data_IF_444915257820
#
_entry.id   IF_444915257820
#
_cell.length_a   1.000
_cell.length_b   1.000
_cell.length_c   1.000
_cell.angle_alpha   90.00
_cell.angle_beta   90.00
_cell.angle_gamma   90.00
#
_symmetry.space_group_name_H-M   'P 1'
#
loop_
_entity.id
_entity.type
_entity.pdbx_description
1 polymer ?
#
# COMPACT_ATOMS: atom_id res chain seq x y z
N UNK A 1 -46.82 4.71 -29.34
CA UNK A 1 -46.58 3.94 -28.22
C UNK A 1 -45.11 4.12 -28.26
N UNK A 2 -44.20 4.50 -27.76
CA UNK A 2 -42.61 5.27 -27.25
C UNK A 2 -42.52 4.88 -25.93
N UNK A 3 -41.81 4.17 -25.69
CA UNK A 3 -41.44 3.53 -24.11
C UNK A 3 -40.60 4.77 -24.04
N UNK A 4 -40.21 5.40 -22.16
CA UNK A 4 -39.43 6.03 -22.24
C UNK A 4 -38.33 5.05 -21.59
N UNK A 5 -37.30 5.14 -21.84
CA UNK A 5 -36.20 4.88 -21.74
C UNK A 5 -35.83 5.38 -19.92
N UNK A 6 -35.80 4.18 -19.07
CA UNK A 6 -35.78 4.83 -17.85
C UNK A 6 -34.39 5.37 -17.49
N UNK A 7 -33.72 6.23 -17.02
CA UNK A 7 -32.45 6.65 -16.75
C UNK A 7 -32.61 6.46 -15.34
N UNK A 8 -30.89 5.81 -15.83
CA UNK A 8 -30.24 5.02 -14.26
C UNK A 8 -30.30 6.26 -13.33
N UNK A 9 -30.23 5.19 -11.59
CA UNK A 9 -30.07 6.06 -10.92
C UNK A 9 -28.16 6.64 -10.67
N UNK A 10 -28.39 8.21 -11.18
CA UNK A 10 -27.27 8.32 -10.51
C UNK A 10 -26.93 8.40 -9.05
N UNK A 11 -25.65 7.09 -8.61
CA UNK A 11 -25.04 6.82 -7.38
C UNK A 11 -24.43 8.60 -6.95
N UNK A 12 -24.97 8.71 -5.74
CA UNK A 12 -25.15 10.06 -5.15
C UNK A 12 -23.41 9.80 -5.11
N UNK A 13 -22.62 11.08 -5.36
CA UNK A 13 -20.98 11.28 -5.00
C UNK A 13 -20.73 11.55 -3.94
N UNK A 14 -20.27 11.35 -3.24
CA UNK A 14 -20.02 11.15 -1.87
C UNK A 14 -19.62 12.68 -1.39
N UNK A 15 -19.64 13.41 -0.11
CA UNK A 15 -18.84 14.10 0.58
C UNK A 15 -17.40 13.70 0.40
N UNK A 16 -16.78 14.56 -0.02
CA UNK A 16 -15.50 14.04 0.02
C UNK A 16 -14.96 14.04 1.53
N UNK A 17 -13.51 13.34 1.79
CA UNK A 17 -13.39 13.03 3.39
C UNK A 17 -12.22 13.99 3.87
N UNK A 18 -11.89 14.91 2.93
CA UNK A 18 -11.07 15.84 3.58
C UNK A 18 -11.21 16.97 4.80
N UNK A 19 -11.95 17.60 4.74
CA UNK A 19 -12.76 17.89 5.78
C UNK A 19 -12.57 17.23 7.63
N UNK A 20 -13.06 16.41 7.18
CA UNK A 20 -13.20 15.49 8.36
C UNK A 20 -11.97 15.01 8.76
N UNK A 21 -10.84 14.62 7.90
CA UNK A 21 -9.76 13.62 7.80
C UNK A 21 -8.90 15.20 8.89
N UNK A 22 -8.89 16.41 8.07
CA UNK A 22 -8.38 17.41 8.51
C UNK A 22 -8.41 17.64 10.35
N UNK A 23 -9.72 17.57 10.40
CA UNK A 23 -10.57 17.78 12.30
C UNK A 23 -9.38 17.13 12.92
N UNK A 24 -9.24 15.50 12.49
CA UNK A 24 -8.90 14.65 13.27
C UNK A 24 -7.10 14.44 13.20
N UNK A 25 -6.87 14.91 12.07
CA UNK A 25 -5.95 15.18 11.97
C UNK A 25 -4.76 16.41 13.11
N UNK A 26 -5.87 17.52 13.41
CA UNK A 26 -5.60 18.75 13.98
C UNK A 26 -6.09 18.05 15.43
N UNK A 27 -6.44 17.02 15.97
CA UNK A 27 -7.14 16.76 17.07
C UNK A 27 -5.99 15.75 17.57
N UNK A 28 -5.69 15.32 16.56
CA UNK A 28 -4.17 14.44 17.54
C UNK A 28 -3.05 15.19 17.44
N UNK A 29 -2.65 16.08 16.43
CA UNK A 29 -1.58 17.22 16.51
C UNK A 29 -1.71 17.70 18.08
N UNK A 30 -3.03 18.27 18.41
CA UNK A 30 -3.25 18.92 19.91
C UNK A 30 -2.66 17.87 21.13
N UNK A 31 -3.27 16.70 20.65
CA UNK A 31 -2.90 15.43 22.13
C UNK A 31 -1.67 15.30 22.15
N UNK A 32 -0.77 15.36 20.97
CA UNK A 32 0.76 15.15 20.63
C UNK A 32 1.71 16.58 21.12
N UNK A 33 0.83 17.34 21.70
CA UNK A 33 1.73 18.84 21.29
C UNK A 33 2.32 19.01 20.43
N UNK A 34 1.91 18.83 19.08
CA UNK A 34 2.37 19.17 17.54
C UNK A 34 1.25 20.61 17.31
N UNK A 35 2.55 21.51 16.59
CA UNK A 35 1.71 22.54 16.36
C UNK A 35 1.72 22.63 15.16
N UNK A 36 2.33 22.31 14.29
CA UNK A 36 2.44 22.12 12.76
C UNK A 36 2.79 20.64 12.02
N UNK A 37 2.27 20.69 10.94
CA UNK A 37 2.19 19.55 10.40
C UNK A 37 2.66 19.84 8.99
N UNK A 38 3.63 19.25 8.41
CA UNK A 38 4.13 19.86 7.03
C UNK A 38 4.59 18.92 6.17
N UNK A 39 3.50 18.56 4.84
CA UNK A 39 3.58 17.59 4.03
C UNK A 39 3.76 17.76 2.67
N UNK A 40 4.89 17.50 2.02
CA UNK A 40 5.26 17.28 0.80
C UNK A 40 4.76 16.10 -0.56
N UNK A 41 5.32 15.74 -1.18
CA UNK A 41 5.54 14.51 -1.40
C UNK A 41 5.61 13.42 -1.16
N UNK A 42 4.54 12.62 -1.24
CA UNK A 42 4.20 11.25 -0.39
C UNK A 42 2.76 11.13 0.00
N UNK A 43 2.51 9.77 0.35
CA UNK A 43 0.86 9.93 0.82
C UNK A 43 -0.07 10.35 1.85
N UNK A 44 0.94 11.17 2.52
CA UNK A 44 -0.51 11.60 3.35
C UNK A 44 -0.86 12.65 3.00
N UNK A 45 -0.09 13.46 2.21
CA UNK A 45 -0.42 14.51 1.54
C UNK A 45 -1.83 14.51 0.34
N UNK A 46 -1.91 13.07 -0.92
CA UNK A 46 -3.33 13.35 -1.36
C UNK A 46 -3.96 12.84 -0.47
N UNK A 47 -3.75 11.91 1.03
CA UNK A 47 -4.72 11.40 1.54
C UNK A 47 -5.66 12.52 2.56
N UNK A 48 -4.63 13.52 3.18
CA UNK A 48 -5.54 14.30 3.68
C UNK A 48 -5.90 15.73 2.78
N UNK A 49 -5.07 16.45 2.02
CA UNK A 49 -5.86 17.16 1.26
C UNK A 49 -6.22 16.81 -0.35
N UNK A 50 -6.55 15.36 -0.59
CA UNK A 50 -6.71 15.30 -2.05
C UNK A 50 -6.12 15.61 -3.44
N UNK A 51 -4.67 16.20 -3.12
CA UNK A 51 -3.80 16.70 -3.81
C UNK A 51 -2.75 15.76 -4.14
N UNK A 52 -1.86 15.03 -4.74
CA UNK A 52 -0.78 14.35 -5.01
C UNK A 52 0.28 15.28 -5.84
N UNK A 53 1.36 15.67 -5.35
CA UNK A 53 2.57 16.01 -5.50
C UNK A 53 3.58 15.97 -6.26
N UNK A 54 4.10 16.57 -7.47
CA UNK A 54 4.98 16.02 -8.44
C UNK A 54 6.65 15.94 -7.41
N UNK A 55 7.04 15.08 -7.72
CA UNK A 55 8.63 14.67 -7.14
C UNK A 55 9.18 15.57 -7.44
N UNK A 56 9.52 16.35 -7.63
CA UNK A 56 10.09 17.77 -8.27
C UNK A 56 10.70 18.79 -7.21
N UNK A 57 12.00 19.21 -7.85
CA UNK A 57 13.29 19.95 -6.87
C UNK A 57 12.15 21.05 -6.40
N UNK A 58 11.24 21.83 -6.86
CA UNK A 58 10.54 22.65 -6.58
C UNK A 58 9.44 22.15 -5.74
N UNK A 59 9.63 22.71 -3.87
CA UNK A 59 8.78 22.64 -3.36
C UNK A 59 7.06 23.10 -3.47
N UNK A 60 6.44 21.76 -3.00
CA UNK A 60 5.14 21.98 -2.86
C UNK A 60 4.59 21.27 -1.59
N UNK A 61 3.76 22.35 -0.46
CA UNK A 61 4.18 21.47 0.66
C UNK A 61 2.60 22.68 1.42
N UNK A 62 1.86 20.97 1.70
CA UNK A 62 1.01 21.62 2.81
C UNK A 62 1.52 21.98 4.26
N UNK A 63 0.54 23.19 4.78
CA UNK A 63 1.02 23.45 6.32
C UNK A 63 -0.13 23.45 6.87
N UNK A 64 -0.47 22.96 7.79
CA UNK A 64 -1.21 22.18 8.48
C UNK A 64 -1.17 22.89 10.00
N UNK A 65 -1.98 23.71 10.86
CA UNK A 65 -1.96 24.44 11.93
C UNK A 65 -2.70 23.54 12.94
N UNK A 66 -2.35 23.15 14.44
CA UNK A 66 -3.83 22.64 15.26
C UNK A 66 -5.07 23.09 15.53
N UNK A 67 -5.03 24.12 15.22
CA UNK A 67 -6.39 24.77 14.91
C UNK A 67 -7.03 24.59 13.70
N UNK A 68 -6.84 23.84 12.87
CA UNK A 68 -7.48 23.58 11.37
C UNK A 68 -6.98 24.13 10.32
N UNK A 69 -5.90 25.36 10.57
CA UNK A 69 -5.69 26.18 9.23
C UNK A 69 -5.21 25.41 8.38
N UNK A 70 -4.98 25.33 7.40
CA UNK A 70 -4.10 24.70 6.25
C UNK A 70 -4.21 25.38 5.40
N UNK A 71 -2.63 25.92 4.81
CA UNK A 71 -2.47 25.65 3.49
C UNK A 71 -1.59 25.30 2.44
N UNK A 72 -1.58 25.19 1.35
CA UNK A 72 -0.43 24.37 0.18
C UNK A 72 0.02 25.47 -0.46
N UNK A 73 1.45 25.74 -0.24
CA UNK A 73 2.48 26.53 -0.69
C UNK A 73 2.85 25.46 -1.99
N UNK A 74 2.52 26.16 -2.97
CA UNK A 74 2.23 25.28 -4.77
C UNK A 74 3.19 26.25 -5.32
N UNK A 75 4.29 25.53 -6.39
CA UNK A 75 4.79 26.74 -7.84
C UNK A 75 3.89 27.22 -8.58
N UNK A 76 4.04 28.31 -9.09
CA UNK A 76 2.82 29.17 -9.31
C UNK A 76 2.26 28.63 -10.83
N UNK A 77 3.63 28.05 -11.51
CA UNK A 77 3.63 26.66 -12.90
C UNK A 77 2.50 25.85 -12.48
N UNK A 78 2.25 25.03 -10.99
CA UNK A 78 1.73 23.61 -10.66
C UNK A 78 0.40 24.46 -10.40
N UNK A 79 0.20 25.17 -9.99
CA UNK A 79 -0.93 25.80 -9.42
C UNK A 79 -2.63 25.47 -10.00
N UNK A 80 -2.49 25.73 -11.27
CA UNK A 80 -3.55 25.30 -12.29
C UNK A 80 -3.94 24.01 -11.94
N UNK A 81 -3.09 22.66 -11.84
CA UNK A 81 -3.46 21.45 -11.45
C UNK A 81 -4.29 21.18 -10.09
N UNK A 82 -3.89 22.29 -9.24
CA UNK A 82 -4.54 22.22 -7.76
C UNK A 82 -6.09 22.41 -8.25
N UNK A 83 -6.78 21.09 -7.60
CA UNK A 83 -8.33 21.39 -7.50
C UNK A 83 -8.80 22.19 -6.18
N UNK A 84 -9.44 23.19 -6.45
CA UNK A 84 -9.82 24.14 -4.95
C UNK A 84 -11.16 23.43 -4.12
N UNK A 85 -10.38 23.49 -3.03
CA UNK A 85 -11.29 22.73 -1.80
C UNK A 85 -11.34 23.50 -0.62
N UNK A 86 -12.69 23.39 0.05
CA UNK A 86 -12.87 24.46 1.43
C UNK A 86 -11.81 24.43 2.41
N UNK A 87 -11.13 23.36 2.67
CA UNK A 87 -10.07 22.63 3.72
C UNK A 87 -9.00 23.52 3.56
N UNK A 88 -8.40 23.98 2.55
CA UNK A 88 -6.80 24.84 2.24
C UNK A 88 -6.96 25.99 1.48
N UNK A 89 -6.52 26.89 1.53
CA UNK A 89 -5.61 28.05 0.61
C UNK A 89 -4.48 27.42 -0.18
N UNK A 90 -4.42 27.80 -1.56
CA UNK A 90 -3.41 28.21 -2.14
C UNK A 90 -2.78 29.09 -2.21
N UNK A 91 -1.49 28.92 -1.92
CA UNK A 91 -0.01 30.20 -1.91
C UNK A 91 0.76 29.91 -3.14
N UNK A 92 0.60 30.28 -4.23
CA UNK A 92 1.59 30.18 -5.12
C UNK A 92 2.47 31.09 -5.40
N UNK A 93 3.74 29.99 -5.77
CA UNK A 93 4.97 30.66 -5.77
C UNK A 93 5.87 31.20 -7.07
N UNK A 94 6.36 32.41 -7.41
CA UNK A 94 6.71 32.45 -8.48
C UNK A 94 8.41 31.80 -8.88
N UNK A 95 8.74 31.80 -9.85
CA UNK A 95 10.36 31.04 -9.90
C UNK A 95 11.66 31.76 -9.30
N UNK A 96 11.64 33.17 -8.73
CA UNK A 96 12.42 34.17 -8.36
C UNK A 96 12.32 34.11 -6.57
N UNK A 97 10.97 33.77 -6.45
CA UNK A 97 10.59 33.68 -4.58
C UNK A 97 11.08 32.82 -3.98
N UNK A 98 11.50 32.75 -2.85
CA UNK A 98 12.11 32.14 -1.89
C UNK A 98 10.62 31.34 -0.94
N UNK A 99 10.26 29.85 -1.63
CA UNK A 99 9.21 29.00 -0.81
C UNK A 99 9.37 28.65 0.58
N UNK A 100 10.72 28.44 0.74
CA UNK A 100 11.01 28.21 2.13
C UNK A 100 10.55 29.78 3.26
N UNK A 101 10.95 30.31 2.63
CA UNK A 101 10.41 32.10 3.55
C UNK A 101 8.72 32.05 3.59
N UNK A 102 8.19 31.80 2.54
CA UNK A 102 6.40 30.97 2.60
C UNK A 102 6.23 30.20 3.76
N UNK A 103 6.60 29.04 3.70
CA UNK A 103 6.67 28.23 4.22
C UNK A 103 6.63 28.77 6.13
N UNK A 104 7.62 28.99 6.46
CA UNK A 104 8.27 29.32 7.98
C UNK A 104 6.98 30.58 8.08
N UNK A 105 6.32 31.89 7.36
CA UNK A 105 5.55 32.61 7.98
C UNK A 105 4.05 31.68 7.96
N UNK A 106 3.99 30.55 6.99
CA UNK A 106 2.75 29.79 7.82
C UNK A 106 2.96 28.69 8.67
N UNK A 107 4.34 28.69 8.74
CA UNK A 107 4.73 27.80 10.26
C UNK A 107 4.30 28.67 11.37
N UNK A 108 4.66 29.89 11.12
CA UNK A 108 4.61 30.90 12.49
C UNK A 108 5.37 30.58 13.63
N UNK A 109 4.46 30.36 14.42
CA UNK A 109 5.16 30.72 15.74
C UNK A 109 5.06 29.01 16.44
N UNK A 110 4.93 28.14 15.58
CA UNK A 110 4.89 26.80 15.95
C UNK A 110 6.07 26.53 16.51
N UNK A 111 6.00 25.71 17.89
CA UNK A 111 7.30 24.97 18.71
C UNK A 111 7.78 23.82 18.40
N UNK A 112 6.89 23.09 17.93
CA UNK A 112 6.68 21.34 17.35
C UNK A 112 6.33 21.32 16.00
N UNK A 113 7.08 20.92 15.50
CA UNK A 113 6.96 20.61 14.03
C UNK A 113 6.59 19.09 13.46
N UNK A 114 5.37 18.53 12.77
CA UNK A 114 5.83 17.24 12.13
C UNK A 114 6.25 17.23 10.95
N UNK A 115 7.29 16.59 10.35
CA UNK A 115 7.86 16.99 8.78
C UNK A 115 7.09 15.32 8.19
N UNK A 116 6.90 15.67 7.11
CA UNK A 116 6.35 14.57 5.91
C UNK A 116 7.66 13.69 5.36
N UNK A 117 7.47 12.16 6.54
CA UNK A 117 8.43 10.94 6.32
C UNK A 117 9.38 11.15 4.99
N UNK A 118 8.57 11.34 3.42
CA UNK A 118 8.51 11.15 2.58
C UNK A 118 9.18 12.56 2.05
N UNK A 119 9.35 13.31 2.36
CA UNK A 119 9.29 14.85 1.93
C UNK A 119 11.24 14.68 1.88
N UNK A 120 12.05 15.53 0.84
CA UNK A 120 13.31 15.48 0.10
C UNK A 120 13.80 15.89 1.59
N UNK A 121 14.97 15.34 2.27
CA UNK A 121 15.66 15.92 3.25
C UNK A 121 16.26 17.43 2.89
N UNK A 122 16.29 17.65 1.89
CA UNK A 122 16.90 19.44 1.40
C UNK A 122 15.82 19.97 1.88
N UNK A 123 15.02 20.31 1.91
CA UNK A 123 13.89 21.11 2.84
C UNK A 123 13.30 20.78 4.79
N UNK A 124 14.03 20.09 4.45
CA UNK A 124 14.45 20.09 6.52
C UNK A 124 14.79 20.54 6.15
N UNK A 125 16.67 20.37 6.03
CA UNK A 125 17.61 21.56 6.26
C UNK A 125 17.62 22.90 5.96
N UNK A 126 17.03 23.00 5.30
CA UNK A 126 16.47 24.84 5.12
C UNK A 126 15.46 25.06 6.09
N UNK A 127 14.94 24.39 5.97
CA UNK A 127 13.47 25.10 7.11
C UNK A 127 14.20 24.47 8.59
N UNK A 128 14.93 24.14 9.10
CA UNK A 128 15.41 24.45 10.16
C UNK A 128 16.69 25.35 10.43
N UNK A 129 17.45 25.43 9.13
CA UNK A 129 18.59 26.78 9.71
C UNK A 129 18.02 28.34 9.75
N UNK A 130 16.13 28.31 8.88
CA UNK A 130 15.14 29.48 9.13
C UNK A 130 14.17 28.90 10.36
N UNK A 131 14.23 27.98 11.11
CA UNK A 131 13.32 28.03 12.14
C UNK A 131 14.08 27.34 13.29
N UNK A 132 15.09 28.23 14.16
CA UNK A 132 16.31 27.65 14.66
C UNK A 132 15.25 27.09 16.59
N UNK A 133 15.82 26.34 17.18
CA UNK A 133 14.98 26.08 18.04
C UNK A 133 13.91 25.84 18.29
N UNK A 134 13.65 25.06 17.15
CA UNK A 134 12.04 24.01 16.97
C UNK A 134 12.10 22.62 17.19
N UNK A 135 11.33 21.83 17.71
CA UNK A 135 11.35 20.47 18.26
C UNK A 135 10.73 19.71 16.95
N UNK A 136 11.17 18.99 16.03
CA UNK A 136 10.70 18.15 14.71
C UNK A 136 10.71 16.56 15.12
N UNK A 137 9.07 15.68 14.65
CA UNK A 137 8.76 14.85 14.57
C UNK A 137 8.90 14.48 13.35
N UNK A 138 8.74 13.02 13.11
CA UNK A 138 7.54 12.56 12.00
C UNK A 138 6.52 12.64 11.79
N UNK A 139 5.86 13.13 10.51
CA UNK A 139 4.50 13.29 10.09
C UNK A 139 4.42 11.75 10.76
N UNK A 140 4.57 10.50 10.39
CA UNK A 140 4.11 9.35 10.54
C UNK A 140 3.73 8.81 12.15
N UNK A 141 3.69 9.92 13.40
CA UNK A 141 3.55 10.04 14.48
C UNK A 141 2.39 10.43 14.37
N UNK A 142 2.09 11.44 13.33
CA UNK A 142 0.04 11.89 13.82
C UNK A 142 0.09 11.20 12.65
N UNK A 143 0.21 10.91 11.44
CA UNK A 143 -0.73 10.60 10.24
C UNK A 143 -1.18 8.93 10.21
N UNK A 144 -0.02 8.75 10.61
CA UNK A 144 0.02 6.87 10.76
C UNK A 144 -0.99 6.17 10.92
N UNK A 145 -0.99 6.42 12.21
CA UNK A 145 -2.20 5.68 13.84
C UNK A 145 -3.58 5.75 12.76
N UNK A 146 -3.68 7.29 12.24
CA UNK A 146 -4.85 7.46 11.73
C UNK A 146 -5.23 7.14 10.40
N UNK A 147 -4.22 6.96 9.52
CA UNK A 147 -4.24 5.85 7.89
C UNK A 147 -4.77 4.33 8.04
N UNK A 148 -4.11 3.99 9.07
CA UNK A 148 -3.73 2.69 9.80
C UNK A 148 -5.52 2.05 10.23
N UNK A 149 -5.68 2.64 10.46
CA UNK A 149 -7.36 2.82 10.57
C UNK A 149 -8.40 3.14 9.55
N UNK A 150 -8.68 2.49 8.60
CA UNK A 150 -9.58 2.71 7.28
C UNK A 150 -10.94 3.11 7.89
N UNK A 151 -11.50 3.76 6.98
CA UNK A 151 -13.00 4.20 6.73
C UNK A 151 -13.95 3.19 6.07
N UNK A 152 -14.94 3.10 6.06
CA UNK A 152 -15.70 1.93 5.19
C UNK A 152 -15.51 2.37 3.90
N UNK A 153 -15.24 3.68 3.07
CA UNK A 153 -14.51 4.15 1.81
C UNK A 153 -13.27 3.13 1.19
N UNK A 154 -12.30 3.72 2.65
CA UNK A 154 -11.14 3.72 2.17
C UNK A 154 -11.47 1.89 1.97
N UNK A 155 -11.64 0.87 2.72
CA UNK A 155 -11.88 -0.52 2.72
C UNK A 155 -12.91 -1.14 1.08
N UNK A 156 -13.81 -0.05 0.95
CA UNK A 156 -14.34 -0.47 -0.73
C UNK A 156 -13.14 -0.47 -1.37
N UNK A 157 -12.32 0.79 -1.85
CA UNK A 157 -11.36 0.80 -2.45
C UNK A 157 -10.35 -0.24 -2.43
N UNK A 158 -10.07 -0.42 -1.42
CA UNK A 158 -8.79 -1.53 -1.32
C UNK A 158 -9.98 -2.31 -1.84
N UNK A 159 -10.86 -3.11 -1.20
CA UNK A 159 -11.49 -4.30 -1.94
C UNK A 159 -11.53 -4.49 -3.57
N UNK A 160 -11.85 -2.77 -4.00
CA UNK A 160 -12.17 -3.41 -5.18
C UNK A 160 -10.42 -2.83 -5.71
N UNK A 161 -9.30 -2.61 -6.00
CA UNK A 161 -8.25 -2.42 -6.15
C UNK A 161 -8.08 -3.95 -5.67
N UNK A 162 -7.95 -4.71 -5.05
CA UNK A 162 -7.99 -5.91 -4.34
C UNK A 162 -8.66 -7.44 -5.87
N UNK A 163 -9.84 -6.92 -5.98
CA UNK A 163 -10.92 -7.44 -7.15
C UNK A 163 -9.77 -7.54 -8.73
N UNK A 164 -9.87 -6.50 -8.93
CA UNK A 164 -8.72 -6.49 -10.02
C UNK A 164 -7.66 -7.05 -10.42
N UNK A 165 -7.02 -7.08 -9.11
CA UNK A 165 -5.77 -8.23 -9.36
C UNK A 165 -5.61 -9.59 -9.17
N UNK A 166 -6.79 -10.02 -8.43
CA UNK A 166 -7.86 -10.95 -7.96
C UNK A 166 -8.42 -11.92 -9.49
N UNK A 167 -8.50 -11.11 -10.53
CA UNK A 167 -8.68 -11.79 -11.64
C UNK A 167 -7.95 -11.72 -12.54
N UNK A 168 -7.00 -11.34 -12.02
CA UNK A 168 -5.78 -11.81 -13.51
C UNK A 168 -4.74 -13.20 -12.58
N UNK A 169 -4.95 -12.80 -11.24
CA UNK A 169 -4.26 -14.13 -10.43
C UNK A 169 -5.30 -15.21 -11.21
N UNK A 170 -6.32 -15.44 -10.42
CA UNK A 170 -7.41 -16.31 -11.52
C UNK A 170 -7.44 -16.72 -12.54
N UNK A 171 -6.82 -15.79 -14.10
CA UNK A 171 -6.15 -16.16 -15.33
C UNK A 171 -4.74 -16.69 -14.96
N UNK A 172 -3.96 -16.14 -14.59
CA UNK A 172 -2.81 -16.96 -14.22
C UNK A 172 -2.87 -18.34 -13.94
N UNK A 173 -3.61 -18.73 -12.76
CA UNK A 173 -3.97 -19.86 -12.12
C UNK A 173 -4.36 -20.82 -13.71
N UNK A 174 -5.42 -20.16 -14.37
CA UNK A 174 -5.69 -21.33 -15.48
C UNK A 174 -4.99 -21.27 -16.54
N UNK A 175 -3.67 -20.99 -16.26
CA UNK A 175 -3.13 -21.12 -17.60
C UNK A 175 -3.59 -19.86 -18.91
N UNK A 176 -4.36 -18.64 -18.64
CA UNK A 176 -4.59 -18.22 -19.82
C UNK A 176 -3.56 -16.83 -19.63
N UNK A 177 -2.90 -16.55 -19.08
CA UNK A 177 -1.66 -16.14 -19.62
C UNK A 177 0.12 -17.26 -19.35
N UNK A 178 0.34 -17.21 -20.82
CA UNK A 178 1.19 -17.66 -21.42
C UNK A 178 2.66 -17.59 -20.72
N UNK A 179 3.23 -18.84 -20.23
CA UNK A 179 4.46 -18.70 -19.28
C UNK A 179 5.59 -19.40 -19.77
N UNK A 180 5.76 -20.72 -20.31
CA UNK A 180 6.69 -21.42 -20.56
C UNK A 180 7.45 -20.79 -22.15
N UNK A 181 8.62 -20.24 -22.16
CA UNK A 181 9.44 -19.83 -23.44
C UNK A 181 9.38 -18.49 -23.63
N UNK A 182 8.47 -17.79 -22.02
CA UNK A 182 9.02 -16.17 -22.14
C UNK A 182 9.88 -15.89 -21.51
N UNK A 183 10.50 -14.36 -21.16
CA UNK A 183 11.20 -13.90 -19.94
C UNK A 183 10.56 -13.70 -18.95
N UNK A 184 10.71 -13.77 -17.70
CA UNK A 184 10.11 -13.22 -16.70
C UNK A 184 9.93 -11.78 -16.75
N UNK A 185 10.89 -11.02 -17.16
CA UNK A 185 10.48 -9.47 -17.89
C UNK A 185 9.48 -9.63 -18.88
N UNK A 186 9.33 -10.32 -19.47
CA UNK A 186 7.88 -9.99 -20.78
C UNK A 186 6.86 -10.86 -19.79
N UNK A 187 6.47 -11.41 -19.08
CA UNK A 187 5.69 -11.59 -18.20
C UNK A 187 5.19 -10.84 -17.42
N UNK A 188 6.10 -10.43 -16.40
CA UNK A 188 5.84 -9.43 -15.82
C UNK A 188 5.49 -7.90 -16.49
N UNK A 189 5.87 -7.34 -17.96
CA UNK A 189 5.10 -6.69 -18.76
C UNK A 189 3.84 -6.56 -19.32
N UNK A 190 3.41 -7.92 -19.27
CA UNK A 190 2.19 -8.69 -19.56
C UNK A 190 0.81 -8.43 -18.17
N UNK A 191 1.31 -8.87 -16.91
CA UNK A 191 1.09 -8.34 -15.62
C UNK A 191 0.76 -6.82 -15.51
N UNK A 192 1.42 -5.96 -15.50
CA UNK A 192 1.79 -4.78 -15.45
C UNK A 192 0.84 -3.98 -16.72
N UNK A 193 0.56 -4.63 -17.85
CA UNK A 193 -0.29 -3.86 -18.88
C UNK A 193 -1.74 -4.52 -18.37
N UNK A 194 -2.43 -6.15 -17.80
CA UNK A 194 -3.61 -6.35 -17.65
C UNK A 194 -3.92 -5.13 -16.29
N UNK A 195 -2.94 -5.18 -15.40
CA UNK A 195 -3.70 -4.24 -14.05
C UNK A 195 -3.56 -2.33 -14.83
N UNK A 196 -3.25 -2.29 -15.49
CA UNK A 196 -3.50 -0.73 -16.06
C UNK A 196 -4.96 -1.04 -17.12
N UNK A 197 -5.01 -1.76 -17.66
CA UNK A 197 -6.64 -2.22 -18.71
C UNK A 197 -7.52 -2.16 -17.78
N UNK A 198 -7.43 -3.11 -16.80
CA UNK A 198 -8.78 -3.31 -15.81
C UNK A 198 -8.92 -2.14 -14.47
N UNK A 199 -7.95 -0.89 -14.81
CA UNK A 199 -8.58 0.18 -14.03
C UNK A 199 -7.29 0.25 -13.17
N UNK A 200 -6.42 0.36 -12.55
CA UNK A 200 -5.36 0.69 -12.11
C UNK A 200 -4.63 2.00 -12.83
N UNK A 201 -4.79 3.01 -11.92
CA UNK A 201 -4.05 4.15 -12.56
C UNK A 201 -2.40 3.88 -12.66
N UNK A 202 -1.69 3.29 -11.87
CA UNK A 202 -0.26 3.04 -11.84
C UNK A 202 -0.34 1.54 -11.39
N UNK A 203 0.87 1.11 -12.36
CA UNK A 203 1.26 -0.49 -11.53
C UNK A 203 2.72 0.28 -10.52
N UNK A 204 2.33 -0.43 -9.21
CA UNK A 204 3.32 -0.38 -8.38
C UNK A 204 4.41 -1.05 -8.12
N UNK A 205 4.60 -2.61 -8.69
CA UNK A 205 5.10 -3.32 -8.96
C UNK A 205 4.47 -4.52 -9.23
N UNK A 206 5.42 -5.54 -10.50
CA UNK A 206 4.96 -7.30 -10.83
C UNK A 206 6.12 -7.97 -10.91
N UNK A 207 6.36 -8.07 -9.53
CA UNK A 207 7.36 -9.47 -9.87
C UNK A 207 7.09 -11.00 -10.25
N UNK A 208 7.94 -11.28 -11.45
CA UNK A 208 8.15 -12.91 -11.52
C UNK A 208 9.75 -13.17 -11.35
N UNK A 209 8.82 -14.59 -11.22
CA UNK A 209 10.74 -15.17 -10.69
C UNK A 209 9.98 -16.72 -10.35
N UNK A 210 10.96 -17.25 -11.81
CA UNK A 210 10.71 -18.53 -12.08
C UNK A 210 11.64 -19.29 -11.52
N UNK A 211 11.72 -20.72 -11.80
CA UNK A 211 12.62 -21.89 -10.99
C UNK A 211 13.63 -21.29 -9.17
N UNK A 212 14.65 -20.92 -9.20
CA UNK A 212 15.62 -21.14 -8.39
C UNK A 212 15.21 -19.49 -8.08
N UNK A 213 14.85 -18.44 -9.00
CA UNK A 213 14.46 -16.93 -9.04
C UNK A 213 13.64 -16.90 -7.62
N UNK A 214 12.70 -17.58 -7.42
CA UNK A 214 11.19 -17.80 -6.88
C UNK A 214 12.02 -17.99 -5.15
N UNK A 215 13.28 -18.59 -4.81
CA UNK A 215 13.73 -18.39 -3.81
C UNK A 215 14.62 -16.91 -3.30
N UNK A 216 14.47 -15.90 -3.76
CA UNK A 216 14.49 -14.33 -3.93
C UNK A 216 13.50 -13.61 -3.48
N UNK A 217 13.19 -13.52 -2.18
CA UNK A 217 11.19 -12.70 -2.27
C UNK A 217 11.40 -11.57 -2.86
N UNK A 218 12.36 -10.74 -3.26
CA UNK A 218 12.18 -9.20 -3.99
C UNK A 218 13.31 -9.56 -5.40
N UNK A 219 13.34 -10.56 -5.61
CA UNK A 219 13.44 -10.89 -6.83
C UNK A 219 12.60 -9.51 -8.59
N UNK A 220 14.02 -9.31 -9.06
CA UNK A 220 13.90 -8.40 -10.24
C UNK A 220 13.57 -9.16 -11.67
N UNK A 221 12.14 -9.45 -12.14
CA UNK A 221 12.13 -9.70 -13.50
C UNK A 221 12.98 -10.10 -14.52
N UNK A 222 13.86 -10.37 -14.86
CA UNK A 222 14.78 -10.41 -15.40
C UNK A 222 14.48 -11.24 -16.81
N UNK A 223 15.70 -11.32 -17.87
CA UNK A 223 16.09 -12.24 -19.35
C UNK A 223 15.75 -13.93 -19.13
N UNK A 224 15.27 -14.14 -17.59
CA UNK A 224 15.47 -15.71 -17.53
C UNK A 224 13.95 -16.21 -18.09
N UNK A 225 14.77 -16.99 -18.89
CA UNK A 225 13.12 -17.80 -19.92
C UNK A 225 12.54 -18.87 -18.66
N UNK A 226 11.50 -18.71 -18.42
CA UNK A 226 10.44 -19.53 -17.59
C UNK A 226 10.40 -21.18 -18.91
N UNK A 227 11.10 -21.71 -18.14
CA UNK A 227 10.97 -23.65 -18.64
C UNK A 227 9.37 -24.46 -17.82
N UNK A 228 9.21 -25.36 -18.66
CA UNK A 228 8.88 -26.34 -18.35
C UNK A 228 9.00 -27.22 -17.20
N UNK A 229 8.31 -27.43 -15.93
CA UNK A 229 8.60 -28.46 -15.09
C UNK A 229 8.81 -27.31 -13.82
N UNK A 230 8.56 -26.17 -13.61
CA UNK A 230 9.34 -25.39 -12.36
C UNK A 230 7.88 -24.44 -11.95
N UNK A 231 8.68 -23.65 -10.61
CA UNK A 231 7.13 -22.56 -10.39
C UNK A 231 7.31 -21.18 -10.95
N UNK A 232 6.66 -20.60 -11.27
CA UNK A 232 6.54 -19.17 -11.12
C UNK A 232 5.64 -18.72 -10.51
N UNK A 233 6.56 -18.00 -9.76
CA UNK A 233 6.09 -16.80 -8.45
C UNK A 233 5.81 -15.22 -9.00
N UNK A 234 4.65 -14.95 -8.86
CA UNK A 234 3.80 -13.68 -9.27
C UNK A 234 3.58 -12.73 -8.65
N UNK A 235 4.02 -12.28 -8.31
CA UNK A 235 3.39 -10.63 -6.98
C UNK A 235 3.15 -9.60 -8.05
N UNK A 236 2.13 -9.21 -7.36
CA UNK A 236 1.86 -7.64 -8.24
C UNK A 236 0.36 -7.05 -7.88
N UNK A 237 0.95 -5.77 -7.84
CA UNK A 237 0.01 -4.76 -7.05
C UNK A 237 -0.21 -3.60 -7.86
N UNK A 238 -0.97 -2.54 -7.92
CA UNK A 238 -1.62 -1.33 -8.83
C UNK A 238 -1.73 -0.63 -7.22
N UNK A 239 -2.14 0.96 -8.33
CA UNK A 239 -2.84 2.18 -7.38
C UNK A 239 -4.18 2.21 -8.14
N UNK A 240 -5.65 1.80 -7.33
CA UNK A 240 -6.65 2.59 -7.52
C UNK A 240 -6.99 3.45 -7.19
N UNK A 241 -7.49 4.64 -7.77
CA UNK A 241 -7.41 5.92 -8.06
C UNK A 241 -9.78 6.20 -7.70
N UNK A 242 -9.75 6.84 -6.51
CA UNK A 242 -11.18 7.10 -5.79
C UNK A 242 -11.47 8.29 -6.46
N UNK A 243 -12.56 8.69 -7.10
CA UNK A 243 -13.19 10.18 -7.80
C UNK A 243 -12.51 11.30 -7.04
N UNK A 244 -11.93 11.87 -5.95
CA UNK A 244 -11.12 12.65 -5.44
C UNK A 244 -9.57 12.81 -5.67
N UNK A 245 -9.07 11.51 -6.42
CA UNK A 245 -8.05 11.71 -6.72
C UNK A 245 -6.96 10.85 -5.82
N UNK A 246 -7.43 9.96 -5.00
CA UNK A 246 -6.53 9.39 -3.87
C UNK A 246 -6.42 7.57 -3.93
N UNK A 247 -5.33 7.65 -4.56
CA UNK A 247 -5.13 5.75 -4.47
C UNK A 247 -4.66 5.33 -3.88
N UNK A 248 -5.88 3.91 -3.30
CA UNK A 248 -5.58 3.51 -3.19
C UNK A 248 -4.73 1.58 -3.38
N UNK A 249 -3.77 1.28 -2.85
CA UNK A 249 -2.60 0.01 -3.21
C UNK A 249 -3.45 -1.48 -3.41
N UNK A 250 -3.46 -2.29 -4.64
CA UNK A 250 -3.41 -4.18 -4.27
C UNK A 250 -2.18 -4.33 -4.16
N UNK A 251 -2.46 -5.76 -3.94
CA UNK A 251 -1.29 -6.55 -3.54
C UNK A 251 -1.22 -7.91 -3.68
N UNK A 252 -0.66 -8.78 -4.42
CA UNK A 252 -1.09 -10.42 -4.52
C UNK A 252 -0.62 -11.13 -4.62
N UNK A 253 0.31 -12.29 -4.20
CA UNK A 253 0.88 -13.09 -4.49
C UNK A 253 0.49 -14.66 -4.82
N UNK A 254 0.77 -14.84 -6.04
CA UNK A 254 0.07 -16.49 -6.47
C UNK A 254 1.42 -17.10 -7.06
N UNK A 255 1.57 -18.39 -6.98
CA UNK A 255 2.01 -19.47 -7.22
C UNK A 255 1.70 -20.09 -8.39
N UNK A 256 2.12 -20.86 -9.49
CA UNK A 256 1.79 -21.59 -10.23
C UNK A 256 2.82 -22.56 -10.55
N UNK A 257 2.72 -23.74 -11.31
CA UNK A 257 3.92 -25.04 -11.34
C UNK A 257 3.51 -25.22 -13.04
N UNK A 258 4.44 -24.76 -14.04
CA UNK A 258 4.67 -25.12 -15.32
C UNK A 258 4.78 -26.60 -15.96
N UNK A 259 3.70 -27.65 -15.24
CA UNK A 259 3.53 -28.76 -15.29
C UNK A 259 2.79 -29.52 -14.50
N UNK A 260 3.29 -31.20 -14.03
CA UNK A 260 2.98 -31.75 -12.88
C UNK A 260 3.80 -31.22 -11.97
N UNK A 261 3.14 -31.31 -10.33
CA UNK A 261 3.79 -30.49 -9.44
C UNK A 261 4.65 -31.43 -8.88
N UNK A 262 5.65 -31.78 -8.66
CA UNK A 262 6.60 -32.61 -7.87
C UNK A 262 6.06 -32.45 -6.29
N UNK A 263 5.63 -34.02 -5.75
CA UNK A 263 5.68 -34.42 -4.73
C UNK A 263 5.63 -33.90 -3.27
N UNK A 264 7.21 -32.93 -3.24
CA UNK A 264 7.69 -31.90 -2.52
C UNK A 264 7.57 -30.99 -2.53
N UNK A 265 6.99 -30.17 -3.59
CA UNK A 265 6.44 -28.64 -3.74
C UNK A 265 5.11 -28.73 -3.56
N UNK A 266 4.31 -29.94 -3.73
CA UNK A 266 3.11 -29.47 -2.67
C UNK A 266 2.88 -29.92 -1.45
N UNK A 267 3.76 -30.59 -0.97
CA UNK A 267 4.07 -30.68 0.53
C UNK A 267 4.48 -29.59 1.20
N UNK A 268 5.06 -29.13 0.40
CA UNK A 268 5.95 -27.23 1.33
C UNK A 268 4.77 -26.23 1.18
N UNK A 269 4.03 -26.77 -0.15
CA UNK A 269 3.24 -25.67 -0.61
C UNK A 269 2.03 -25.78 0.23
N UNK A 270 0.95 -26.62 0.88
CA UNK A 270 0.36 -27.24 1.60
C UNK A 270 0.54 -26.79 2.95
N UNK A 271 1.70 -26.51 3.41
CA UNK A 271 2.44 -26.53 4.34
C UNK A 271 2.46 -24.85 4.68
N UNK A 272 2.57 -23.82 3.36
CA UNK A 272 2.15 -22.67 3.47
C UNK A 272 1.05 -22.38 3.62
N UNK A 273 -0.28 -23.00 2.64
CA UNK A 273 -1.26 -22.31 3.05
C UNK A 273 -1.85 -22.64 4.18
N UNK A 274 -1.82 -23.47 4.32
CA UNK A 274 -2.02 -23.76 6.25
C UNK A 274 -1.31 -23.01 7.08
N UNK A 275 -0.29 -22.65 6.86
CA UNK A 275 0.21 -21.39 7.49
C UNK A 275 -0.68 -19.75 7.18
N UNK A 276 -0.47 -19.68 6.21
CA UNK A 276 -1.27 -18.37 6.03
C UNK A 276 -2.37 -18.02 6.22
N UNK A 277 -3.48 -19.48 6.30
CA UNK A 277 -4.98 -19.42 6.57
C UNK A 277 -4.78 -19.52 8.19
N UNK A 278 -3.83 -19.48 8.65
CA UNK A 278 -3.41 -19.34 10.38
C UNK A 278 -3.31 -18.15 10.73
N UNK A 279 -2.13 -17.32 10.14
CA UNK A 279 -2.31 -16.00 10.01
C UNK A 279 -3.69 -15.21 9.82
N UNK A 280 -4.48 -15.16 9.01
CA UNK A 280 -5.93 -14.56 8.96
C UNK A 280 -6.76 -15.41 9.70
N UNK A 281 -6.35 -16.02 10.30
CA UNK A 281 -7.31 -16.26 11.19
C UNK A 281 -6.99 -15.79 12.73
N UNK A 282 -5.93 -15.29 12.58
CA UNK A 282 -5.28 -14.75 14.02
C UNK A 282 -6.04 -13.82 13.58
N UNK A 283 -5.87 -12.55 12.64
CA UNK A 283 -5.89 -11.14 12.31
C UNK A 283 -7.19 -10.73 12.67
N UNK A 284 -7.80 -10.89 14.18
CA UNK A 284 -9.00 -10.37 14.54
C UNK A 284 -8.86 -9.31 15.54
N UNK A 285 -9.61 -8.59 15.81
CA UNK A 285 -9.58 -7.03 16.86
C UNK A 285 -9.05 -7.52 17.90
N UNK A 286 -8.00 -6.93 18.29
CA UNK A 286 -7.40 -6.63 19.94
C UNK A 286 -6.07 -7.46 20.09
N UNK A 287 -6.02 -8.75 19.08
CA UNK A 287 -5.34 -9.78 18.61
C UNK A 287 -3.67 -8.35 18.57
N UNK A 288 -2.34 -9.08 19.09
CA UNK A 288 -1.43 -8.52 19.01
C UNK A 288 -0.89 -8.85 17.66
N UNK A 289 0.18 -7.48 16.79
CA UNK A 289 0.24 -8.14 15.54
C UNK A 289 1.30 -9.42 15.38
N UNK A 290 1.65 -8.91 16.25
CA UNK A 290 2.83 -10.04 16.23
C UNK A 290 2.64 -11.53 16.55
N UNK A 291 1.09 -11.52 17.16
CA UNK A 291 0.64 -12.73 16.64
C UNK A 291 0.07 -13.51 15.62
N UNK A 292 -0.25 -12.59 14.88
CA UNK A 292 -0.35 -12.67 13.44
C UNK A 292 0.94 -13.43 12.46
N UNK A 293 2.04 -13.06 13.13
CA UNK A 293 3.31 -13.64 12.47
C UNK A 293 3.61 -14.89 12.99
N UNK A 294 3.83 -14.74 14.40
CA UNK A 294 3.90 -16.24 15.02
C UNK A 294 2.93 -17.44 14.68
N UNK A 295 1.17 -17.27 14.17
CA UNK A 295 0.74 -17.87 14.06
C UNK A 295 1.01 -18.59 12.30
N UNK A 296 1.76 -17.69 11.51
CA UNK A 296 2.16 -17.92 10.37
C UNK A 296 3.91 -19.25 10.92
N UNK A 297 4.22 -18.40 11.70
CA UNK A 297 5.87 -18.73 11.36
C UNK A 297 6.10 -20.17 12.27
N UNK A 298 5.07 -20.27 13.65
CA UNK A 298 5.07 -21.33 14.01
C UNK A 298 4.78 -22.64 13.39
N UNK A 299 3.53 -23.01 12.46
CA UNK A 299 3.23 -23.55 11.27
C UNK A 299 4.32 -23.76 10.73
N UNK A 300 5.39 -23.05 10.48
CA UNK A 300 6.10 -23.22 8.52
C UNK A 300 7.55 -23.49 9.80
N UNK A 301 7.79 -23.53 11.09
CA UNK A 301 8.89 -24.11 11.86
C UNK A 301 8.60 -25.37 12.48
N UNK A 302 7.28 -25.70 12.43
CA UNK A 302 6.83 -27.32 12.98
C UNK A 302 7.02 -28.36 11.78
N UNK A 303 6.74 -27.57 10.75
CA UNK A 303 6.96 -28.09 9.48
C UNK A 303 8.66 -28.84 8.77
N UNK A 304 9.52 -28.14 9.75
CA UNK A 304 11.05 -28.13 9.79
C UNK A 304 11.74 -26.60 8.65
N UNK A 305 10.78 -25.95 8.14
CA UNK A 305 10.97 -24.92 7.37
C UNK A 305 11.18 -23.51 8.04
N UNK A 306 11.31 -22.98 9.23
CA UNK A 306 11.44 -22.06 9.75
C UNK A 306 12.27 -20.82 9.33
N UNK A 307 13.70 -21.70 9.45
CA UNK A 307 14.86 -20.74 8.55
C UNK A 307 14.75 -20.31 7.38
N UNK A 308 13.84 -21.24 6.69
CA UNK A 308 13.41 -20.22 4.94
C UNK A 308 12.23 -19.82 5.54
N UNK A 309 11.34 -19.12 6.13
CA UNK A 309 11.05 -18.50 6.37
C UNK A 309 11.33 -16.90 7.18
N UNK A 310 12.02 -15.81 6.06
CA UNK A 310 13.15 -14.99 5.98
C UNK A 310 12.49 -13.20 6.53
N UNK A 311 11.49 -13.41 6.26
CA UNK A 311 10.53 -11.81 6.50
C UNK A 311 9.49 -11.95 7.34
N UNK A 312 8.95 -10.89 7.69
CA UNK A 312 7.58 -10.14 8.76
C UNK A 312 6.69 -11.19 7.48
N UNK A 313 5.71 -11.40 8.53
CA UNK A 313 4.29 -12.25 8.26
C UNK A 313 3.43 -10.89 7.24
N UNK A 314 3.55 -10.01 7.02
CA UNK A 314 2.99 -8.53 6.08
C UNK A 314 3.17 -7.45 6.43
N UNK A 315 3.04 -6.27 6.00
CA UNK A 315 2.81 -4.90 6.67
C UNK A 315 1.57 -4.39 6.02
N UNK A 316 0.99 -2.84 6.69
CA UNK A 316 -0.08 -2.61 6.44
C UNK A 316 0.01 -2.03 4.83
N UNK A 317 -1.17 -1.56 4.43
CA UNK A 317 -1.41 -1.15 3.26
C UNK A 317 -2.66 0.02 3.14
N UNK A 318 -2.68 0.54 2.16
CA UNK A 318 -3.70 1.63 1.99
C UNK A 318 -3.13 2.75 0.98
N UNK A 319 -3.17 3.81 1.21
CA UNK A 319 -2.92 4.72 0.44
C UNK A 319 -0.77 4.71 0.07
N UNK A 320 -0.40 3.85 0.51
CA UNK A 320 0.81 3.29 0.76
C UNK A 320 0.92 1.59 0.56
N UNK A 321 1.60 1.34 -0.35
CA UNK A 321 1.92 -0.21 -0.12
C UNK A 321 2.37 -0.78 1.64
N UNK A 322 3.61 -0.03 1.74
CA UNK A 322 4.15 -0.02 3.02
C UNK A 322 3.90 0.74 3.68
N UNK A 323 2.98 0.47 4.54
CA UNK A 323 2.26 1.32 5.55
C UNK A 323 1.75 0.47 7.13
N UNK A 324 1.47 1.17 8.41
CA UNK A 324 1.50 0.47 9.81
C UNK A 324 0.04 0.04 9.52
N UNK A 325 -0.04 -1.62 10.04
CA UNK A 325 0.77 -1.85 11.55
C UNK A 325 1.51 -3.02 10.09
N UNK A 326 3.08 -3.16 11.23
CA UNK A 326 3.21 -4.07 10.39
C UNK A 326 3.32 -5.35 11.25
N UNK A 327 2.84 -6.44 10.48
CA UNK A 327 2.51 -8.48 11.15
C UNK A 327 4.28 -8.64 11.24
N UNK A 328 4.52 -8.54 12.42
CA UNK A 328 6.27 -9.24 12.70
C UNK A 328 5.88 -9.27 14.35
N UNK A 329 7.08 -10.17 14.25
CA UNK A 329 7.46 -10.23 16.06
C UNK A 329 8.04 -9.30 16.32
N UNK A 330 7.93 -9.19 17.85
CA UNK A 330 7.95 -7.65 18.63
C UNK A 330 6.91 -6.30 18.49
N UNK A 331 6.12 -6.66 17.46
CA UNK A 331 5.28 -5.42 17.41
C UNK A 331 4.14 -6.44 18.26
N UNK A 332 4.04 -5.59 19.49
CA UNK A 332 3.09 -5.88 20.36
C UNK A 332 1.91 -4.90 20.18
N UNK A 333 1.73 -4.41 18.95
CA UNK A 333 0.11 -3.08 19.04
C UNK A 333 -0.92 -4.14 18.52
N UNK A 334 -1.89 -3.34 19.26
CA UNK A 334 -3.34 -4.00 19.20
C UNK A 334 -3.60 -4.20 18.16
N UNK A 335 -4.71 -4.93 17.54
CA UNK A 335 -5.02 -4.91 15.87
C UNK A 335 -6.64 -3.85 15.92
N UNK A 336 -6.46 -2.78 15.05
CA UNK A 336 -8.00 -1.85 15.60
C UNK A 336 -9.06 -2.34 14.33
N UNK A 337 -10.16 -2.59 14.41
CA UNK A 337 -10.98 -2.58 13.49
C UNK A 337 -10.96 -1.50 12.28
N UNK A 338 -10.90 -1.98 11.24
CA UNK A 338 -10.38 -1.00 10.18
C UNK A 338 -8.61 -0.80 9.51
N UNK A 339 -8.20 -1.73 10.50
CA UNK A 339 -6.47 -1.96 10.40
C UNK A 339 -6.81 -3.10 8.62
N UNK A 340 -5.88 -2.67 7.91
CA UNK A 340 -5.69 -3.63 6.28
C UNK A 340 -4.29 -3.90 6.27
N UNK A 341 -4.31 -4.83 5.96
CA UNK A 341 -2.81 -5.61 5.63
C UNK A 341 -2.39 -6.65 4.95
N UNK A 342 -1.11 -7.15 4.56
CA UNK A 342 -1.18 -8.23 3.93
C UNK A 342 -1.02 -9.41 5.07
N UNK A 343 -1.00 -10.23 4.41
CA UNK A 343 -0.60 -12.13 5.12
C UNK A 343 -0.45 -12.85 4.17
N UNK A 344 0.95 -12.76 4.25
CA UNK A 344 2.22 -13.26 3.24
C UNK A 344 3.70 -13.90 3.69
N UNK A 345 3.30 -14.90 4.06
CA UNK A 345 3.89 -15.83 4.71
C UNK A 345 4.67 -16.66 3.43
N UNK A 346 6.13 -17.08 3.24
CA UNK A 346 6.61 -17.28 2.06
C UNK A 346 7.69 -18.41 2.97
N UNK A 347 8.35 -19.07 2.03
CA UNK A 347 9.45 -20.27 2.28
C UNK A 347 10.41 -20.72 1.24
N UNK A 348 11.53 -19.89 1.37
CA UNK A 348 12.39 -19.91 0.09
C UNK A 348 13.54 -20.48 0.09
N UNK A 349 13.66 -20.97 -0.97
CA UNK A 349 14.80 -22.63 -0.61
C UNK A 349 15.92 -22.11 -1.48
N UNK A 350 17.20 -21.54 -1.14
CA UNK A 350 18.10 -20.76 -2.02
C UNK A 350 18.75 -21.73 -2.93
N UNK A 351 18.78 -21.54 -4.35
CA UNK A 351 18.93 -21.90 -5.78
C UNK A 351 18.06 -23.42 -6.06
N UNK A 352 16.82 -23.33 -5.21
CA UNK A 352 16.17 -24.28 -5.79
C UNK A 352 14.69 -23.72 -6.33
N UNK A 353 13.81 -23.39 -5.38
CA UNK A 353 12.64 -22.58 -5.39
C UNK A 353 12.21 -21.76 -4.51
N UNK A 354 11.00 -21.05 -4.23
CA UNK A 354 10.37 -20.61 -3.52
C UNK A 354 8.95 -20.47 -3.09
N UNK A 355 8.14 -20.39 -2.65
CA UNK A 355 6.97 -19.95 -2.77
C UNK A 355 6.74 -18.62 -1.59
N UNK A 356 5.33 -17.98 -2.06
CA UNK A 356 4.38 -16.67 -1.05
C UNK A 356 3.42 -16.98 -1.67
N UNK A 357 2.43 -17.09 -0.58
CA UNK A 357 1.00 -16.66 -0.86
C UNK A 357 0.55 -15.61 0.32
N UNK A 358 -0.32 -14.90 -0.66
CA UNK A 358 -0.34 -13.16 -0.06
C UNK A 358 -1.85 -13.00 -0.07
N UNK A 359 -2.76 -12.25 0.76
CA UNK A 359 -4.18 -11.39 0.59
C UNK A 359 -3.55 -10.32 1.80
N UNK A 360 -4.42 -9.17 1.27
CA UNK A 360 -4.62 -8.44 2.54
C UNK A 360 -6.06 -8.40 2.68
N UNK A 361 -5.58 -8.33 4.15
CA UNK A 361 -6.42 -8.43 4.82
C UNK A 361 -7.28 -7.01 5.71
N UNK A 362 -8.43 -7.49 5.96
CA UNK A 362 -9.05 -6.40 6.81
C UNK A 362 -9.69 -6.86 8.06
N UNK A 363 -8.87 -6.39 9.77
CA UNK A 363 -9.89 -6.96 10.33
C UNK A 363 -11.15 -5.75 11.03
N UNK A 364 -12.14 -6.67 11.12
CA UNK A 364 -13.48 -6.40 11.31
C UNK A 364 -14.07 -6.59 12.74
N UNK A 365 -15.10 -6.35 13.27
CA UNK A 365 -15.78 -6.88 14.17
C UNK A 365 -15.86 -8.26 14.02
N UNK A 366 -16.64 -8.73 13.03
CA UNK A 366 -16.60 -10.07 12.63
C UNK A 366 -15.80 -10.96 12.57
N UNK A 367 -14.62 -10.47 12.86
CA UNK A 367 -13.44 -11.15 12.11
C UNK A 367 -12.27 -10.81 11.17
N UNK A 368 -11.38 -11.31 10.34
CA UNK A 368 -10.78 -11.26 10.02
C UNK A 368 -11.44 -10.94 8.29
N UNK A 369 -11.23 -10.26 7.51
CA UNK A 369 -12.18 -10.38 6.13
C UNK A 369 -11.12 -10.14 4.77
N UNK A 370 -10.33 -10.85 4.23
CA UNK A 370 -9.74 -11.35 2.84
C UNK A 370 -10.59 -10.39 2.20
N UNK A 371 -9.51 -9.41 1.19
CA UNK A 371 -10.04 -8.77 0.03
C UNK A 371 -9.44 -9.49 -1.24
N UNK A 372 -8.43 -10.26 -0.95
CA UNK A 372 -8.24 -10.93 -2.29
C UNK A 372 -9.07 -12.47 -2.13
N UNK A 373 -9.55 -13.22 -3.00
CA UNK A 373 -10.22 -14.32 -3.64
C UNK A 373 -9.45 -14.94 -4.30
N UNK A 374 -8.41 -14.86 -5.08
CA UNK A 374 -8.02 -15.90 -6.31
C UNK A 374 -7.86 -17.05 -5.39
N UNK A 375 -8.25 -18.08 -5.79
CA UNK A 375 -7.82 -19.68 -5.06
C UNK A 375 -6.16 -19.35 -4.35
N UNK A 376 -6.19 -20.02 -3.53
CA UNK A 376 -5.18 -20.43 -2.68
C UNK A 376 -4.06 -21.36 -3.25
N UNK A 377 -4.33 -22.40 -3.62
CA UNK A 377 -3.58 -23.69 -4.05
C UNK A 377 -2.96 -23.37 -5.30
N UNK A 378 -1.53 -24.24 -5.11
CA UNK A 378 -0.72 -24.69 -6.22
C UNK A 378 -1.56 -25.19 -7.22
N UNK A 379 -1.74 -24.17 -8.13
CA UNK A 379 -2.58 -24.40 -9.64
C UNK A 379 -1.17 -24.88 -10.87
N UNK A 380 -1.53 -25.93 -11.24
CA UNK A 380 -0.77 -26.79 -12.76
C UNK A 380 -1.10 -26.06 -14.14
N UNK A 381 0.02 -25.04 -14.76
CA UNK A 381 -0.16 -24.74 -15.59
C UNK A 381 0.50 -25.38 -16.82
N UNK A 382 0.17 -24.77 -17.73
CA UNK A 382 0.91 -25.76 -19.68
C UNK A 382 1.12 -24.55 -20.04
#
# INVERSE_FOLDING_TARGET
MGEAVSSGESGSVGVAPFVARVGRVAERMRALGVDALTLSVGPDLPWLVGYEAMPLERITMAVLLADGTCSLVVPELEAPRVVSRDHFSVIPWGETDDPIALIVERVGEAGTIAFGDRTWSRFLIELQDRLPNRRWLRSNEVTGPLRAVKDDHEIDMLARAGAIVDEIAVELQQGRIPLVGRTEAEVSADLSRRIIERGHGRVNFAIVAAGENAASPHHEAGDRRIEAGEVVLCDFGGTLFDEWGVGYCSDITRCVWTGPVPTEAARIYDLLEAAQSAGVRAATVGASCESVDSACRDRISAGGYGEWFIHRTGHGIGVEEHEDPYMVSGNVAAIEAGNAFSVEPGIYLPGRFGFRLEDIVVATGEGPRSLNNAPHGLAEVR
#
